data_IF_495852900396
#
_entry.id   IF_495852900396
#
_cell.length_a   1.000
_cell.length_b   1.000
_cell.length_c   1.000
_cell.angle_alpha   90.00
_cell.angle_beta   90.00
_cell.angle_gamma   90.00
#
_symmetry.space_group_name_H-M   'P 1'
#
loop_
_entity.id
_entity.type
_entity.pdbx_description
1 polymer ?
#
# COMPACT_ATOMS: atom_id res chain seq x y z
N UNK A 1 33.68 13.89 29.68
CA UNK A 1 33.38 12.84 29.96
C UNK A 1 33.38 12.23 28.13
N UNK A 2 33.72 11.42 27.79
CA UNK A 2 34.10 10.76 26.95
C UNK A 2 33.20 9.85 26.64
N UNK A 3 32.20 10.42 25.42
CA UNK A 3 31.06 9.20 24.81
C UNK A 3 32.15 7.83 23.99
N UNK A 4 31.77 6.88 24.46
CA UNK A 4 32.49 5.98 23.56
C UNK A 4 32.41 5.82 22.03
N UNK A 5 32.73 6.17 21.07
CA UNK A 5 32.91 6.42 19.65
C UNK A 5 31.91 5.16 19.25
N UNK A 6 32.55 3.92 19.69
CA UNK A 6 31.28 2.86 19.22
C UNK A 6 30.18 2.65 19.85
N UNK A 7 29.67 3.28 20.54
CA UNK A 7 28.20 3.47 20.45
C UNK A 7 27.46 4.80 19.71
N UNK A 8 28.11 5.74 19.05
CA UNK A 8 28.09 6.24 18.35
C UNK A 8 27.59 5.81 17.30
N UNK A 9 28.36 4.60 16.89
CA UNK A 9 28.23 4.43 15.35
C UNK A 9 27.29 2.73 15.91
N UNK A 10 27.24 2.40 16.73
CA UNK A 10 26.35 1.24 16.74
C UNK A 10 24.85 1.49 17.02
N UNK A 11 24.29 2.75 17.23
CA UNK A 11 23.17 3.18 17.42
C UNK A 11 22.21 3.39 15.87
N UNK A 12 23.16 4.37 15.32
CA UNK A 12 22.44 4.55 13.67
C UNK A 12 22.31 2.80 12.72
N UNK A 13 23.44 2.18 13.20
CA UNK A 13 23.14 0.98 12.77
C UNK A 13 22.67 -0.21 12.74
N UNK A 14 22.08 -0.17 14.65
CA UNK A 14 21.12 -0.61 14.50
C UNK A 14 19.52 0.12 14.07
N UNK A 15 19.63 0.99 14.30
CA UNK A 15 18.02 1.99 13.57
C UNK A 15 18.21 1.89 12.25
N UNK A 16 18.67 1.51 11.05
CA UNK A 16 19.07 1.21 10.12
C UNK A 16 18.23 0.18 9.59
N UNK A 17 18.88 -0.94 10.67
CA UNK A 17 18.28 -2.43 10.46
C UNK A 17 17.08 -2.52 10.94
N UNK A 18 16.50 -1.39 11.93
CA UNK A 18 14.98 -1.67 12.38
C UNK A 18 13.69 -1.09 11.13
N UNK A 19 14.46 -0.54 9.91
CA UNK A 19 13.82 0.59 9.14
C UNK A 19 12.88 -0.99 8.49
N UNK A 20 11.65 -1.15 8.48
CA UNK A 20 11.55 -2.39 7.09
C UNK A 20 10.50 -1.30 6.37
N UNK A 21 10.87 -1.36 4.86
CA UNK A 21 9.94 -0.88 4.14
C UNK A 21 8.92 -1.41 3.40
N UNK A 22 8.20 -0.93 3.27
CA UNK A 22 6.72 -1.63 2.75
C UNK A 22 6.69 -1.56 1.50
N UNK A 23 5.90 -1.96 0.30
CA UNK A 23 5.65 -1.15 -1.35
C UNK A 23 4.40 -2.15 -1.21
N UNK A 24 3.31 -0.90 -1.61
CA UNK A 24 2.03 -0.99 -1.47
C UNK A 24 1.62 -0.82 -3.20
N UNK A 25 0.72 -1.75 -3.79
CA UNK A 25 0.71 -1.44 -4.96
C UNK A 25 -0.63 -0.64 -4.98
N UNK A 26 -1.07 0.31 -5.99
CA UNK A 26 -2.01 1.17 -6.17
C UNK A 26 -2.28 1.26 -7.29
N UNK A 27 -4.38 0.59 -7.03
CA UNK A 27 -5.09 0.82 -8.37
C UNK A 27 -6.02 1.64 -8.74
N UNK A 28 -6.49 2.46 -9.37
CA UNK A 28 -7.66 3.39 -9.49
C UNK A 28 -8.23 2.48 -10.45
N UNK A 29 -9.51 2.26 -10.03
CA UNK A 29 -10.90 1.92 -10.75
C UNK A 29 -11.94 3.11 -10.91
N UNK A 30 -11.59 3.21 -12.27
CA UNK A 30 -12.87 4.61 -12.51
C UNK A 30 -14.10 4.05 -13.71
N UNK A 31 -14.98 4.33 -13.19
CA UNK A 31 -16.41 4.08 -13.59
C UNK A 31 -16.70 5.11 -15.09
N UNK A 32 -16.30 4.64 -15.82
CA UNK A 32 -16.61 5.50 -17.29
C UNK A 32 -17.66 5.43 -17.82
N UNK A 33 -18.66 4.53 -17.47
CA UNK A 33 -19.91 3.93 -18.18
C UNK A 33 -20.73 5.12 -17.54
N UNK A 34 -22.31 5.16 -18.23
CA UNK A 34 -23.00 6.07 -18.26
C UNK A 34 -24.12 5.69 -17.24
N UNK A 35 -24.05 4.71 -16.66
CA UNK A 35 -24.77 3.96 -15.64
C UNK A 35 -23.50 3.07 -13.93
N UNK A 36 -24.53 2.85 -13.13
CA UNK A 36 -24.05 2.39 -11.40
C UNK A 36 -23.26 1.36 -11.80
N UNK A 37 -22.05 1.27 -11.33
CA UNK A 37 -21.41 -0.17 -11.60
C UNK A 37 -21.26 -0.26 -9.84
N UNK A 38 -21.23 -2.01 -10.08
CA UNK A 38 -20.43 -2.34 -8.46
C UNK A 38 -19.19 -2.64 -8.84
N UNK A 39 -17.90 -2.32 -8.11
CA UNK A 39 -16.28 -2.64 -8.86
C UNK A 39 -16.31 -3.95 -7.61
N UNK A 40 -16.02 -4.95 -7.53
CA UNK A 40 -15.01 -5.73 -6.88
C UNK A 40 -13.77 -6.04 -7.03
N UNK A 41 -13.07 -6.61 -5.64
CA UNK A 41 -11.91 -6.53 -5.89
C UNK A 41 -11.58 -8.03 -4.96
N UNK A 42 -10.63 -8.82 -5.51
CA UNK A 42 -10.26 -10.21 -4.23
C UNK A 42 -8.10 -10.00 -4.08
N UNK A 43 -8.32 -9.71 -2.99
CA UNK A 43 -9.44 -10.04 -1.69
C UNK A 43 -10.21 -9.06 -1.00
N UNK A 44 -9.68 -7.80 -1.69
CA UNK A 44 -10.03 -6.71 -0.77
C UNK A 44 -11.68 -5.92 -0.88
N UNK A 45 -13.06 -6.94 -1.48
CA UNK A 45 -13.90 -6.50 -0.96
C UNK A 45 -14.84 -5.93 -2.53
N UNK A 46 -15.70 -5.03 -2.25
CA UNK A 46 -16.56 -4.25 -3.39
C UNK A 46 -16.93 -2.96 -3.48
N UNK A 47 -17.37 -2.09 -4.25
CA UNK A 47 -17.69 -0.91 -3.69
C UNK A 47 -18.65 -0.26 -5.08
N UNK A 48 -19.60 -0.05 -4.66
CA UNK A 48 -20.45 0.87 -5.86
C UNK A 48 -19.51 2.04 -6.45
N UNK A 49 -19.61 2.63 -7.33
CA UNK A 49 -19.42 3.29 -8.08
C UNK A 49 -20.35 4.46 -8.84
N UNK A 50 -20.48 5.49 -9.10
CA UNK A 50 -21.23 5.99 -9.54
C UNK A 50 -20.60 6.43 -11.46
N UNK A 51 -21.28 6.80 -12.17
CA UNK A 51 -20.79 7.29 -13.62
C UNK A 51 -19.43 8.30 -13.16
N UNK A 52 -18.26 8.35 -13.77
CA UNK A 52 -17.25 9.28 -13.65
C UNK A 52 -16.37 9.20 -12.03
N UNK A 53 -17.26 8.31 -11.37
CA UNK A 53 -16.40 7.88 -10.25
C UNK A 53 -14.99 6.89 -10.40
N UNK A 54 -14.09 7.70 -9.51
CA UNK A 54 -12.80 6.30 -9.21
C UNK A 54 -12.85 5.93 -7.66
N UNK A 55 -12.53 4.82 -7.76
CA UNK A 55 -11.89 4.23 -6.47
C UNK A 55 -10.44 3.70 -6.57
N UNK A 56 -9.97 4.02 -5.55
CA UNK A 56 -8.37 3.53 -5.43
C UNK A 56 -8.27 2.55 -4.25
N UNK A 57 -7.75 1.26 -4.95
CA UNK A 57 -7.70 0.05 -4.04
C UNK A 57 -5.92 0.03 -3.87
N UNK A 58 -5.72 -0.56 -2.52
CA UNK A 58 -4.08 -0.46 -2.36
C UNK A 58 -4.24 -2.44 -1.69
N UNK A 59 -2.97 -2.64 -2.67
CA UNK A 59 -2.83 -3.98 -2.02
C UNK A 59 -1.93 -4.36 -1.65
N UNK A 60 -1.24 -5.02 -0.72
CA UNK A 60 -0.36 -5.29 0.36
C UNK A 60 0.61 -6.31 -0.85
N UNK A 61 1.75 -5.87 -0.67
CA UNK A 61 3.09 -7.04 -1.47
C UNK A 61 2.71 -8.32 -1.00
N UNK A 62 3.21 -9.00 -2.59
CA UNK A 62 3.24 -10.49 -2.25
C UNK A 62 1.58 -11.14 -2.21
N UNK A 63 0.76 -10.33 -2.66
CA UNK A 63 -0.94 -10.49 -3.12
C UNK A 63 -0.75 -11.51 -4.56
N UNK A 64 -1.63 -13.10 -4.13
CA UNK A 64 -0.95 -13.43 -5.67
C UNK A 64 -2.64 -14.09 -5.62
N UNK A 65 -2.70 -13.96 -7.03
CA UNK A 65 -4.36 -14.34 -7.19
C UNK A 65 -5.54 -13.19 -7.38
N UNK A 66 -5.21 -11.73 -7.20
CA UNK A 66 -5.97 -10.14 -7.34
C UNK A 66 -6.68 -10.31 -8.52
N UNK A 67 -8.18 -9.81 -8.43
CA UNK A 67 -9.11 -9.77 -9.43
C UNK A 67 -10.06 -8.19 -9.43
N UNK A 68 -9.79 -7.95 -10.43
CA UNK A 68 -10.55 -6.59 -10.49
C UNK A 68 -11.78 -6.55 -11.08
#
# INVERSE_FOLDING_TARGET
MSFPKSLTILFPLLFTLLISFTIVATFAVLNKCSYIVWAATKPSGGMCLDPGKSWTVNVNPGTTGARI
#
